data_IF_901049776414
#
_entry.id   IF_901049776414
#
_cell.length_a   1.000
_cell.length_b   1.000
_cell.length_c   1.000
_cell.angle_alpha   90.00
_cell.angle_beta   90.00
_cell.angle_gamma   90.00
#
_symmetry.space_group_name_H-M   'P 1'
#
loop_
_entity.id
_entity.type
_entity.pdbx_description
1 polymer ?
#
# COMPACT_ATOMS: atom_id res chain seq x y z
N UNK A 1 12.51 14.04 -30.71
CA UNK A 1 11.94 15.55 -29.62
C UNK A 1 13.18 16.42 -30.49
N UNK A 2 13.16 18.02 -30.21
CA UNK A 2 14.25 18.60 -30.13
C UNK A 2 14.42 18.89 -29.08
N UNK A 3 16.12 18.36 -29.37
CA UNK A 3 17.19 17.86 -28.34
C UNK A 3 17.98 19.85 -28.48
N UNK A 4 18.33 19.83 -26.87
CA UNK A 4 18.65 21.16 -26.43
C UNK A 4 18.35 21.45 -25.20
N UNK A 5 18.52 22.88 -25.10
CA UNK A 5 18.02 23.45 -23.12
C UNK A 5 17.53 24.62 -23.40
N UNK A 6 16.34 25.03 -22.18
CA UNK A 6 15.57 26.53 -22.48
C UNK A 6 16.30 27.25 -20.66
N UNK A 7 16.71 28.40 -21.30
CA UNK A 7 17.04 28.64 -20.50
C UNK A 7 15.69 30.13 -19.85
N UNK A 8 15.14 29.82 -18.59
CA UNK A 8 14.02 30.74 -18.30
C UNK A 8 14.76 32.01 -17.20
N UNK A 9 14.80 32.93 -17.70
CA UNK A 9 14.52 34.56 -16.85
C UNK A 9 13.30 35.03 -16.02
N UNK A 10 13.86 34.36 -14.78
CA UNK A 10 12.62 34.42 -13.98
C UNK A 10 13.04 35.65 -12.40
N UNK A 11 14.19 36.31 -12.84
CA UNK A 11 14.47 37.62 -12.22
C UNK A 11 14.01 38.76 -12.78
N UNK A 12 14.15 40.12 -12.11
CA UNK A 12 13.50 41.34 -12.58
C UNK A 12 14.68 42.32 -13.55
N UNK A 13 15.61 41.31 -13.85
CA UNK A 13 16.77 42.11 -14.66
C UNK A 13 16.47 41.34 -16.00
N UNK A 14 17.00 42.13 -16.75
CA UNK A 14 17.68 41.50 -18.53
C UNK A 14 19.04 41.13 -18.21
N UNK A 15 19.17 40.15 -18.47
CA UNK A 15 20.37 38.80 -18.91
C UNK A 15 20.78 38.77 -20.21
N UNK A 16 22.19 38.15 -20.06
CA UNK A 16 22.73 38.01 -21.22
C UNK A 16 23.52 36.81 -20.87
N UNK A 17 22.70 35.86 -21.65
CA UNK A 17 23.28 34.24 -21.82
C UNK A 17 24.32 33.82 -22.41
N UNK A 18 25.26 33.12 -22.65
CA UNK A 18 26.23 33.07 -23.68
C UNK A 18 26.32 31.40 -23.06
N UNK A 19 26.67 30.34 -24.35
CA UNK A 19 26.89 29.01 -24.37
C UNK A 19 27.95 28.65 -24.95
N UNK A 20 28.98 28.61 -24.66
CA UNK A 20 30.24 27.85 -25.08
C UNK A 20 31.09 26.26 -25.06
N UNK A 21 30.59 25.77 -26.57
CA UNK A 21 30.76 24.26 -26.55
C UNK A 21 32.56 24.23 -26.24
N UNK A 22 33.28 23.80 -25.04
CA UNK A 22 34.29 23.48 -24.73
C UNK A 22 34.98 22.19 -25.99
N UNK A 23 34.17 21.43 -26.16
CA UNK A 23 34.97 20.50 -27.10
C UNK A 23 34.64 20.44 -28.38
N UNK A 24 34.22 22.58 -28.88
CA UNK A 24 34.03 22.16 -30.55
C UNK A 24 34.33 24.14 -30.51
N UNK A 25 35.99 24.99 -30.40
CA UNK A 25 36.45 26.09 -29.99
C UNK A 25 35.73 27.23 -30.50
N UNK A 26 35.43 26.97 -31.80
CA UNK A 26 35.23 27.66 -33.37
C UNK A 26 33.86 28.12 -33.71
N UNK A 27 32.73 27.50 -32.68
CA UNK A 27 31.29 27.65 -32.75
C UNK A 27 31.37 29.22 -31.96
N UNK A 28 31.07 30.84 -32.67
CA UNK A 28 31.08 32.18 -32.21
C UNK A 28 29.79 31.84 -30.91
N UNK A 29 30.54 31.40 -29.31
CA UNK A 29 29.18 31.91 -28.38
C UNK A 29 28.93 33.30 -28.42
N UNK A 30 27.48 33.46 -29.24
CA UNK A 30 26.89 34.36 -29.43
C UNK A 30 25.98 34.44 -27.81
N UNK A 31 25.93 35.97 -27.00
CA UNK A 31 25.63 36.58 -26.12
C UNK A 31 24.10 36.92 -26.70
N UNK A 32 22.94 35.80 -26.11
CA UNK A 32 21.72 35.75 -25.97
C UNK A 32 20.96 37.14 -25.04
N UNK A 33 20.26 37.73 -25.08
CA UNK A 33 19.38 39.19 -24.09
C UNK A 33 18.18 37.92 -24.07
N UNK A 34 18.04 38.13 -22.73
CA UNK A 34 16.36 37.49 -22.18
C UNK A 34 16.03 38.43 -21.25
N UNK A 35 14.75 38.77 -21.20
CA UNK A 35 14.35 40.13 -20.49
C UNK A 35 13.56 39.18 -19.31
N UNK A 36 13.14 39.36 -18.27
CA UNK A 36 11.78 39.29 -17.41
C UNK A 36 11.38 38.73 -17.93
N UNK A 37 10.81 37.52 -17.48
CA UNK A 37 9.82 36.40 -17.78
C UNK A 37 9.73 35.92 -18.84
N UNK A 38 11.13 35.89 -19.85
CA UNK A 38 11.53 35.36 -21.35
C UNK A 38 11.94 33.93 -20.83
N UNK A 39 11.69 33.59 -22.38
CA UNK A 39 13.21 32.03 -22.19
C UNK A 39 13.66 32.47 -23.55
N UNK A 40 14.76 31.60 -23.46
CA UNK A 40 15.51 31.34 -24.59
C UNK A 40 15.65 29.82 -25.17
N UNK A 41 15.44 29.28 -25.97
CA UNK A 41 15.81 28.09 -26.40
C UNK A 41 17.08 27.79 -27.38
N UNK A 42 18.07 26.81 -26.57
CA UNK A 42 19.17 26.77 -27.20
C UNK A 42 19.03 24.97 -28.00
N UNK A 43 18.91 24.78 -29.26
CA UNK A 43 18.92 23.68 -29.99
C UNK A 43 20.54 23.13 -30.32
N UNK A 44 21.22 22.62 -28.79
CA UNK A 44 22.69 22.17 -29.07
C UNK A 44 22.94 20.72 -27.70
N UNK A 45 23.59 19.91 -28.41
CA UNK A 45 23.88 19.06 -27.48
C UNK A 45 25.74 18.81 -26.98
N UNK A 46 25.79 18.25 -25.76
CA UNK A 46 27.08 17.68 -24.90
C UNK A 46 26.98 18.19 -24.26
N UNK A 47 28.37 18.73 -23.64
CA UNK A 47 28.95 19.22 -22.31
C UNK A 47 29.27 20.58 -22.80
N UNK A 48 28.38 21.83 -21.88
CA UNK A 48 28.20 23.46 -22.57
C UNK A 48 28.18 23.97 -21.41
N UNK A 49 28.97 25.26 -21.15
CA UNK A 49 29.36 25.73 -20.26
C UNK A 49 27.73 27.19 -20.49
N UNK A 50 26.84 27.38 -19.84
CA UNK A 50 25.44 27.88 -19.48
C UNK A 50 26.30 29.13 -18.86
N UNK A 51 26.43 30.32 -19.10
CA UNK A 51 27.39 31.68 -18.86
C UNK A 51 26.19 32.99 -18.42
N UNK A 52 25.86 33.61 -17.57
CA UNK A 52 24.74 34.51 -17.22
C UNK A 52 24.93 35.34 -16.71
N UNK A 53 25.18 36.47 -17.42
CA UNK A 53 25.31 37.63 -16.90
C UNK A 53 24.47 38.98 -16.71
N UNK A 54 24.47 39.98 -15.95
CA UNK A 54 23.66 41.47 -16.44
C UNK A 54 24.46 42.00 -17.15
N UNK A 55 22.99 43.43 -17.44
CA UNK A 55 23.40 44.28 -18.69
C UNK A 55 24.76 44.87 -18.33
N UNK A 56 25.36 45.26 -17.52
CA UNK A 56 26.38 45.83 -16.82
C UNK A 56 27.38 45.21 -16.46
N UNK A 57 27.35 43.76 -17.09
CA UNK A 57 28.77 42.96 -16.74
C UNK A 57 29.23 43.19 -15.16
N UNK A 58 28.70 43.54 -14.23
CA UNK A 58 28.78 43.51 -13.18
C UNK A 58 28.32 42.18 -12.11
N UNK A 59 27.57 41.19 -12.24
CA UNK A 59 27.42 39.97 -11.92
C UNK A 59 27.11 39.33 -13.17
N UNK A 60 27.84 37.68 -12.29
CA UNK A 60 27.79 36.79 -13.53
C UNK A 60 27.66 35.53 -12.82
N UNK A 61 26.81 34.42 -13.03
CA UNK A 61 27.19 33.04 -13.04
C UNK A 61 27.33 32.05 -14.02
N UNK A 62 27.43 31.06 -14.06
CA UNK A 62 28.28 30.29 -14.50
C UNK A 62 27.57 28.89 -14.04
N UNK A 63 27.09 27.89 -15.01
CA UNK A 63 26.78 26.30 -14.86
C UNK A 63 27.45 25.63 -15.76
N UNK A 64 28.24 24.73 -15.33
CA UNK A 64 28.22 23.82 -16.46
C UNK A 64 27.84 22.70 -16.83
N UNK A 65 27.36 22.30 -17.51
CA UNK A 65 25.59 21.18 -17.95
C UNK A 65 26.42 20.06 -19.00
N UNK A 66 26.22 18.92 -18.54
CA UNK A 66 26.16 17.79 -19.79
C UNK A 66 25.22 17.05 -20.27
N UNK A 67 24.62 17.66 -21.46
CA UNK A 67 23.33 16.51 -21.51
C UNK A 67 23.12 15.91 -23.04
N UNK A 68 22.48 14.78 -23.19
CA UNK A 68 21.53 14.10 -24.40
C UNK A 68 19.93 14.44 -24.17
N UNK A 69 19.78 14.83 -23.18
CA UNK A 69 18.38 15.65 -23.25
C UNK A 69 17.69 16.64 -22.68
N UNK A 70 16.63 17.13 -22.58
CA UNK A 70 16.12 18.44 -22.52
C UNK A 70 15.97 18.94 -21.30
N UNK A 71 16.78 20.09 -20.66
CA UNK A 71 17.07 20.71 -19.70
C UNK A 71 16.32 22.16 -19.58
N UNK A 72 15.45 22.33 -18.91
CA UNK A 72 15.12 23.53 -18.13
C UNK A 72 16.14 24.29 -17.06
N UNK A 73 16.76 25.37 -17.34
CA UNK A 73 17.87 25.94 -16.61
C UNK A 73 16.51 27.96 -16.37
N UNK A 74 16.33 27.65 -14.65
CA UNK A 74 15.91 29.03 -14.33
C UNK A 74 16.76 29.47 -13.40
N UNK A 75 16.54 30.51 -13.86
CA UNK A 75 17.73 32.08 -13.16
C UNK A 75 16.79 32.97 -12.74
N UNK A 76 16.79 32.73 -11.31
CA UNK A 76 15.92 33.20 -10.30
C UNK A 76 16.16 34.67 -9.66
N UNK A 77 17.77 35.32 -10.30
CA UNK A 77 18.45 36.19 -9.52
C UNK A 77 19.94 36.12 -9.37
N UNK A 78 20.90 36.61 -9.34
CA UNK A 78 22.08 37.03 -8.86
C UNK A 78 22.68 36.65 -7.55
N UNK A 79 21.58 36.69 -6.75
CA UNK A 79 21.68 36.34 -5.09
C UNK A 79 21.41 34.94 -5.09
N UNK A 80 21.22 34.04 -6.14
CA UNK A 80 20.29 32.46 -5.75
C UNK A 80 20.98 31.84 -6.45
N UNK A 81 21.06 30.40 -6.77
CA UNK A 81 21.62 29.75 -7.41
C UNK A 81 20.89 29.18 -8.85
N UNK A 82 21.59 28.80 -9.70
CA UNK A 82 20.60 28.49 -11.32
C UNK A 82 19.92 26.87 -10.81
N UNK A 83 18.75 26.77 -11.31
CA UNK A 83 18.26 25.61 -10.62
C UNK A 83 17.92 25.09 -12.16
N UNK A 84 18.43 24.09 -12.46
CA UNK A 84 17.96 23.09 -13.64
C UNK A 84 17.06 21.84 -13.23
N UNK A 85 15.74 22.18 -14.10
CA UNK A 85 14.56 21.28 -14.35
C UNK A 85 14.67 20.39 -15.05
N UNK A 86 14.92 18.95 -14.56
CA UNK A 86 14.51 18.07 -16.16
C UNK A 86 13.65 18.10 -16.44
N UNK A 87 13.02 18.69 -17.28
CA UNK A 87 11.91 18.87 -18.07
C UNK A 87 11.20 17.45 -18.44
N UNK A 88 11.85 17.04 -19.07
CA UNK A 88 11.57 15.60 -19.22
C UNK A 88 11.43 14.67 -18.35
N UNK A 89 9.52 14.83 -18.33
CA UNK A 89 9.32 13.84 -18.13
C UNK A 89 9.16 12.80 -19.37
N UNK A 90 9.69 11.24 -19.10
CA UNK A 90 9.49 10.63 -20.39
C UNK A 90 8.03 10.03 -20.04
N UNK A 91 7.50 10.04 -21.62
CA UNK A 91 6.40 9.65 -21.88
C UNK A 91 5.82 8.18 -20.77
N UNK A 92 4.60 8.63 -19.91
CA UNK A 92 4.32 7.40 -19.58
C UNK A 92 4.63 5.90 -19.75
N UNK A 93 5.15 5.07 -19.17
CA UNK A 93 5.44 3.99 -19.67
C UNK A 93 5.89 2.79 -19.15
N UNK A 94 6.26 1.64 -19.78
CA UNK A 94 7.17 0.47 -19.31
C UNK A 94 8.43 0.20 -19.88
N UNK A 95 9.71 0.41 -19.24
CA UNK A 95 10.76 -0.49 -19.78
C UNK A 95 10.95 -1.54 -18.76
N UNK A 96 11.06 -2.32 -19.86
CA UNK A 96 11.49 -3.90 -19.51
C UNK A 96 12.44 -4.21 -19.98
N UNK A 97 13.62 -4.52 -18.88
CA UNK A 97 15.27 -4.73 -18.92
C UNK A 97 15.11 -6.64 -18.57
N UNK A 98 15.94 -6.70 -19.75
CA UNK A 98 15.81 -8.27 -19.92
C UNK A 98 17.54 -8.59 -19.46
N UNK A 99 17.47 -8.98 -17.63
CA UNK A 99 18.41 -8.90 -17.22
C UNK A 99 19.12 -10.36 -17.19
N UNK A 100 18.12 -11.27 -17.60
CA UNK A 100 18.55 -12.85 -17.65
C UNK A 100 19.50 -13.27 -18.54
N UNK A 101 20.08 -14.30 -18.63
CA UNK A 101 21.07 -15.07 -20.01
C UNK A 101 20.27 -15.37 -21.36
N UNK A 102 18.41 -15.49 -21.00
CA UNK A 102 18.15 -16.12 -22.07
C UNK A 102 17.06 -15.02 -22.95
N UNK A 103 16.90 -14.80 -24.21
CA UNK A 103 15.66 -14.08 -25.04
C UNK A 103 14.87 -14.52 -24.15
N UNK A 104 13.67 -13.46 -24.11
CA UNK A 104 12.22 -13.72 -23.52
C UNK A 104 11.99 -13.10 -24.72
N UNK A 105 10.47 -13.30 -24.73
CA UNK A 105 9.44 -12.91 -25.20
C UNK A 105 8.65 -12.13 -24.29
N UNK A 106 8.46 -10.72 -24.35
CA UNK A 106 7.52 -9.77 -23.58
C UNK A 106 6.42 -9.40 -24.50
N UNK A 107 5.03 -8.96 -23.51
CA UNK A 107 3.84 -8.75 -23.47
C UNK A 107 3.60 -7.51 -23.17
N UNK A 108 3.29 -6.65 -23.36
CA UNK A 108 2.25 -5.69 -21.96
C UNK A 108 1.71 -5.37 -22.49
N UNK A 109 0.26 -4.99 -22.09
CA UNK A 109 -1.09 -5.16 -22.76
C UNK A 109 -1.02 -3.48 -22.93
N UNK A 110 -2.75 -3.28 -23.52
CA UNK A 110 -3.11 -2.24 -24.54
C UNK A 110 -3.99 -1.77 -23.08
N UNK A 111 -4.96 -2.15 -22.59
CA UNK A 111 -6.04 -2.21 -21.50
C UNK A 111 -6.41 -0.82 -21.43
N UNK A 112 -5.16 0.17 -21.10
CA UNK A 112 -5.94 1.64 -21.09
C UNK A 112 -5.65 2.42 -22.08
N UNK A 113 -4.79 2.16 -23.35
CA UNK A 113 -4.68 2.60 -24.63
C UNK A 113 -5.66 2.17 -25.32
N UNK A 114 -6.43 2.95 -26.14
CA UNK A 114 -7.44 2.59 -27.44
C UNK A 114 -6.40 2.64 -28.58
N UNK A 115 -6.18 1.41 -28.74
CA UNK A 115 -5.61 0.61 -30.11
C UNK A 115 -4.14 0.73 -29.97
N UNK A 116 -3.57 0.16 -28.83
CA UNK A 116 -2.31 0.24 -28.40
C UNK A 116 -2.12 -1.56 -28.70
N UNK A 117 -0.73 -2.08 -29.06
CA UNK A 117 -0.36 -3.62 -30.14
C UNK A 117 0.02 -3.92 -28.95
N UNK A 118 -0.85 -5.05 -28.00
CA UNK A 118 -0.24 -6.44 -27.25
C UNK A 118 0.12 -7.56 -27.66
N UNK A 119 0.97 -7.41 -28.93
CA UNK A 119 1.91 -8.36 -29.58
C UNK A 119 3.37 -8.58 -28.69
N UNK A 120 3.54 -10.11 -28.22
CA UNK A 120 4.48 -10.12 -27.83
C UNK A 120 6.00 -9.46 -28.64
N UNK A 121 6.98 -9.01 -28.20
CA UNK A 121 8.64 -9.40 -28.57
C UNK A 121 9.45 -9.16 -28.33
N UNK A 122 10.39 -10.06 -29.06
CA UNK A 122 11.71 -10.38 -28.65
C UNK A 122 12.49 -9.40 -27.56
N UNK A 123 12.78 -9.55 -26.38
CA UNK A 123 14.14 -9.02 -25.95
C UNK A 123 15.16 -9.52 -25.44
N UNK A 124 16.51 -9.20 -26.21
CA UNK A 124 17.59 -10.62 -26.07
C UNK A 124 18.35 -9.98 -24.79
N UNK A 125 19.27 -11.12 -24.63
CA UNK A 125 19.82 -10.52 -22.86
C UNK A 125 20.34 -9.45 -22.95
N UNK A 126 20.71 -8.61 -22.17
CA UNK A 126 21.27 -7.37 -21.90
C UNK A 126 20.22 -6.34 -22.55
N UNK A 127 19.40 -6.36 -22.93
CA UNK A 127 18.36 -5.54 -23.94
C UNK A 127 17.37 -5.36 -23.24
N UNK A 128 16.79 -3.91 -23.43
CA UNK A 128 15.42 -3.27 -23.07
C UNK A 128 14.43 -3.01 -24.42
N UNK A 129 12.86 -3.22 -23.84
CA UNK A 129 12.30 -3.05 -24.10
C UNK A 129 11.19 -1.65 -23.35
N UNK A 130 11.41 -0.40 -24.40
CA UNK A 130 10.04 0.24 -23.73
C UNK A 130 8.62 0.50 -24.88
N UNK A 131 7.85 0.40 -23.98
CA UNK A 131 6.58 0.42 -24.56
C UNK A 131 5.66 1.89 -23.81
N UNK A 132 5.36 3.25 -24.68
CA UNK A 132 4.29 4.02 -24.16
C UNK A 132 3.00 3.40 -23.64
N UNK A 133 2.34 3.64 -22.39
CA UNK A 133 1.73 3.11 -21.76
C UNK A 133 0.88 4.02 -20.67
N UNK A 134 -0.29 4.23 -20.55
CA UNK A 134 -0.52 4.95 -19.24
C UNK A 134 -1.54 4.20 -18.35
N UNK A 135 -1.62 4.05 -17.33
CA UNK A 135 -2.26 3.74 -16.13
C UNK A 135 -1.57 2.33 -16.07
N UNK A 136 -2.47 1.29 -15.79
CA UNK A 136 -2.40 -0.29 -15.84
C UNK A 136 -2.58 -1.09 -16.73
N UNK A 137 -0.98 -1.81 -16.57
CA UNK A 137 -0.68 -3.02 -18.02
C UNK A 137 -0.59 -3.94 -17.25
N UNK A 138 -0.87 -5.29 -17.78
CA UNK A 138 -0.26 -6.71 -17.29
C UNK A 138 1.19 -6.70 -18.45
N UNK A 139 2.16 -6.81 -17.51
CA UNK A 139 3.44 -6.78 -17.89
C UNK A 139 3.64 -8.28 -17.95
N UNK A 140 3.89 -9.04 -19.21
CA UNK A 140 4.16 -10.79 -18.92
C UNK A 140 5.32 -10.90 -20.02
N UNK A 141 6.01 -11.89 -19.11
CA UNK A 141 6.82 -12.68 -20.13
C UNK A 141 6.89 -14.09 -20.26
N UNK A 142 7.48 -14.97 -21.34
CA UNK A 142 7.82 -16.16 -21.22
C UNK A 142 9.34 -16.31 -22.04
N UNK A 143 9.44 -17.45 -21.97
CA UNK A 143 10.85 -18.43 -22.76
C UNK A 143 10.15 -18.42 -23.83
N UNK A 144 11.27 -18.40 -25.38
CA UNK A 144 11.21 -18.43 -26.56
C UNK A 144 10.41 -19.39 -26.81
N UNK A 145 10.59 -20.78 -25.97
CA UNK A 145 9.81 -21.88 -26.39
C UNK A 145 8.81 -22.19 -25.78
N UNK A 146 8.07 -21.35 -25.14
CA UNK A 146 6.98 -21.35 -24.38
C UNK A 146 6.51 -21.82 -23.39
N UNK A 147 7.47 -22.33 -22.54
CA UNK A 147 7.65 -23.46 -21.25
C UNK A 147 7.24 -22.92 -20.30
N UNK A 148 7.63 -21.67 -20.02
CA UNK A 148 8.05 -20.98 -19.02
C UNK A 148 7.20 -19.31 -18.84
N UNK A 149 6.42 -19.13 -17.84
CA UNK A 149 5.80 -17.42 -18.41
C UNK A 149 5.61 -17.26 -16.97
N UNK A 150 5.88 -15.88 -16.67
CA UNK A 150 5.72 -14.88 -15.36
C UNK A 150 4.99 -13.61 -15.68
N UNK A 151 4.22 -12.90 -15.10
CA UNK A 151 3.95 -11.73 -15.10
C UNK A 151 3.62 -11.25 -14.07
N UNK A 152 3.00 -9.90 -14.03
CA UNK A 152 2.57 -9.32 -12.85
C UNK A 152 1.91 -7.78 -13.51
N UNK A 153 0.61 -7.61 -12.77
CA UNK A 153 -0.05 -6.43 -13.40
C UNK A 153 0.81 -4.73 -12.44
N UNK A 154 1.29 -3.78 -13.58
CA UNK A 154 2.05 -2.64 -12.99
C UNK A 154 0.99 -1.26 -13.78
N UNK A 155 0.93 -0.47 -12.71
CA UNK A 155 0.46 0.93 -12.88
C UNK A 155 1.67 1.88 -12.87
N UNK A 156 1.72 2.36 -14.09
CA UNK A 156 2.60 3.19 -13.87
C UNK A 156 2.29 4.91 -13.52
N UNK A 157 0.89 4.98 -12.70
CA UNK A 157 0.81 6.43 -12.77
C UNK A 157 1.04 7.80 -13.12
N UNK A 158 1.36 7.53 -14.63
CA UNK A 158 1.57 8.48 -15.30
C UNK A 158 3.35 9.29 -15.44
N UNK A 159 4.32 7.84 -15.20
CA UNK A 159 5.36 7.89 -15.22
C UNK A 159 6.14 6.59 -16.42
N UNK A 160 7.31 6.76 -16.15
CA UNK A 160 8.03 5.78 -17.12
C UNK A 160 8.56 5.10 -15.80
N UNK A 161 7.71 3.85 -15.89
CA UNK A 161 8.75 2.64 -15.05
C UNK A 161 9.26 1.58 -15.81
N UNK A 162 10.58 1.47 -15.06
CA UNK A 162 11.64 0.16 -15.00
C UNK A 162 11.09 -1.13 -14.43
N UNK A 163 11.14 -2.38 -15.30
CA UNK A 163 11.05 -3.71 -14.22
C UNK A 163 11.92 -4.47 -14.94
N UNK A 164 12.95 -5.24 -14.40
CA UNK A 164 14.27 -5.70 -14.58
C UNK A 164 13.71 -7.01 -14.00
N UNK A 165 13.71 -7.68 -15.43
CA UNK A 165 13.67 -9.52 -15.44
C UNK A 165 15.36 -10.04 -15.04
N UNK A 166 15.07 -10.84 -14.42
CA UNK A 166 16.46 -11.74 -13.55
C UNK A 166 16.33 -13.07 -14.24
N UNK A 167 15.37 -13.64 -13.86
CA UNK A 167 14.81 -14.79 -14.67
C UNK A 167 13.71 -15.68 -14.58
N UNK A 168 13.00 -16.68 -14.47
CA UNK A 168 11.76 -16.85 -14.49
C UNK A 168 11.61 -17.38 -12.61
N UNK A 169 12.82 -17.94 -12.35
CA UNK A 169 12.92 -18.20 -10.47
C UNK A 169 12.99 -17.26 -9.46
N UNK A 170 12.80 -16.01 -10.16
CA UNK A 170 13.30 -14.48 -9.45
C UNK A 170 11.83 -13.58 -9.45
N UNK A 171 11.96 -12.69 -8.81
CA UNK A 171 10.60 -11.53 -8.74
C UNK A 171 10.99 -10.40 -9.49
N UNK A 172 10.34 -9.99 -10.18
CA UNK A 172 10.40 -8.71 -11.08
C UNK A 172 11.16 -7.72 -10.48
N UNK A 173 11.83 -6.96 -10.67
CA UNK A 173 12.06 -5.98 -9.79
C UNK A 173 12.07 -4.35 -10.36
N UNK A 174 10.57 -3.75 -9.82
CA UNK A 174 10.10 -2.97 -10.35
C UNK A 174 10.64 -1.47 -9.81
N UNK A 175 11.28 -1.01 -10.30
CA UNK A 175 11.86 0.03 -9.95
C UNK A 175 10.87 1.41 -10.12
N UNK A 176 11.43 2.47 -9.57
CA UNK A 176 10.50 4.04 -9.44
C UNK A 176 8.85 3.72 -9.17
N UNK A 177 8.48 2.41 -8.88
CA UNK A 177 7.28 2.01 -8.18
C UNK A 177 7.17 2.53 -6.69
N UNK A 178 6.09 3.22 -5.75
CA UNK A 178 6.17 3.90 -4.91
C UNK A 178 6.46 2.49 -4.46
N UNK A 179 7.30 2.78 -2.65
CA UNK A 179 7.86 1.43 -1.90
C UNK A 179 6.50 0.77 -1.53
N UNK A 180 5.52 0.91 -1.70
CA UNK A 180 4.32 0.26 -1.03
C UNK A 180 2.96 -0.42 -2.54
N UNK A 181 4.28 -0.42 -3.76
CA UNK A 181 3.14 -0.93 -4.88
C UNK A 181 2.74 -2.02 -4.98
N UNK A 182 3.14 -2.95 -4.32
CA UNK A 182 2.55 -4.59 -4.76
C UNK A 182 1.29 -4.39 -3.59
N UNK A 183 1.77 -3.86 -2.47
CA UNK A 183 0.57 -3.89 -1.58
C UNK A 183 -0.05 -2.97 -2.19
N UNK A 184 -0.08 -1.89 -2.22
CA UNK A 184 -1.47 -0.86 -3.14
C UNK A 184 -2.06 -1.53 -4.17
N UNK A 185 -1.34 -2.47 -5.10
CA UNK A 185 -2.15 -3.29 -5.79
C UNK A 185 -3.10 -4.40 -5.10
N UNK A 186 -2.30 -5.22 -4.24
CA UNK A 186 -3.41 -5.74 -3.55
C UNK A 186 -4.43 -5.27 -3.10
N UNK A 187 -4.44 -3.90 -2.83
CA UNK A 187 -5.64 -3.21 -1.52
C UNK A 187 -6.34 -3.29 -3.11
N UNK A 188 -5.82 -2.61 -4.53
CA UNK A 188 -6.73 -2.05 -5.19
C UNK A 188 -7.78 -3.53 -5.78
N UNK A 189 -6.78 -4.34 -5.55
CA UNK A 189 -8.15 -5.26 -6.54
C UNK A 189 -8.61 -6.20 -5.25
N UNK A 190 -8.50 -6.31 -3.81
CA UNK A 190 -9.58 -6.67 -2.92
C UNK A 190 -10.39 -5.56 -2.81
N UNK A 191 -9.94 -4.31 -3.01
CA UNK A 191 -11.22 -3.17 -3.20
C UNK A 191 -12.11 -3.21 -4.42
N UNK A 192 -11.76 -4.09 -5.50
CA UNK A 192 -12.59 -4.17 -6.12
C UNK A 192 -13.43 -5.25 -6.50
N UNK A 193 -12.59 -6.36 -5.92
CA UNK A 193 -13.02 -7.60 -5.39
C UNK A 193 -14.44 -7.57 -4.45
N UNK A 194 -14.16 -6.84 -3.54
CA UNK A 194 -15.15 -6.43 -2.59
C UNK A 194 -16.39 -5.76 -2.67
N UNK A 195 -16.12 -4.76 -3.64
CA UNK A 195 -17.16 -3.86 -4.10
C UNK A 195 -17.86 -4.63 -5.35
N UNK A 196 -17.14 -5.31 -5.89
CA UNK A 196 -18.32 -6.40 -6.73
C UNK A 196 -19.07 -7.60 -5.99
N UNK A 197 -18.58 -8.04 -4.90
CA UNK A 197 -19.09 -8.91 -4.05
C UNK A 197 -20.40 -8.35 -3.55
N UNK A 198 -20.07 -7.13 -2.63
CA UNK A 198 -21.62 -6.78 -2.27
C UNK A 198 -22.46 -6.69 -3.13
N UNK A 199 -22.34 -6.45 -4.70
CA UNK A 199 -23.42 -6.74 -5.91
C UNK A 199 -24.02 -7.97 -5.53
N UNK A 200 -23.70 -9.14 -5.17
CA UNK A 200 -23.78 -10.30 -5.22
C UNK A 200 -24.19 -11.02 -3.87
N UNK A 201 -25.43 -10.28 -3.09
CA UNK A 201 -26.80 -10.44 -2.40
C UNK A 201 -26.35 -11.40 -1.19
N UNK A 202 -25.70 -12.03 -0.68
CA UNK A 202 -25.33 -12.38 0.61
C UNK A 202 -24.58 -11.81 1.62
N UNK A 203 -23.97 -10.29 1.64
CA UNK A 203 -23.44 -9.62 3.35
C UNK A 203 -24.22 -8.34 3.19
N UNK A 204 -25.60 -8.32 3.70
CA UNK A 204 -26.67 -7.06 3.24
C UNK A 204 -26.25 -6.69 5.29
N UNK A 205 -25.00 -6.17 5.77
CA UNK A 205 -25.08 -5.67 7.00
C UNK A 205 -24.93 -4.27 6.95
N UNK A 206 -26.25 -3.35 7.06
CA UNK A 206 -26.50 -2.26 7.24
C UNK A 206 -25.23 -1.22 7.08
N UNK A 207 -25.14 0.05 7.19
CA UNK A 207 -25.81 1.68 6.88
C UNK A 207 -24.49 1.90 5.53
N UNK A 208 -24.76 2.15 4.39
CA UNK A 208 -23.59 3.00 3.81
C UNK A 208 -22.43 3.84 4.70
N UNK A 209 -21.42 3.70 4.03
CA UNK A 209 -20.41 4.80 5.11
C UNK A 209 -18.90 4.00 5.06
N UNK A 210 -18.55 2.99 4.79
CA UNK A 210 -17.70 1.92 5.04
C UNK A 210 -16.02 2.31 5.24
N UNK A 211 -15.60 1.75 6.55
CA UNK A 211 -14.33 1.93 6.99
C UNK A 211 -13.35 1.57 5.93
N UNK A 212 -12.15 2.38 5.77
CA UNK A 212 -11.33 2.23 4.67
C UNK A 212 -10.22 0.87 5.42
N UNK A 213 -10.17 -0.09 4.78
CA UNK A 213 -8.97 -1.05 5.80
C UNK A 213 -7.80 -0.45 5.83
N UNK A 214 -6.64 -0.33 6.73
CA UNK A 214 -5.15 -0.23 6.52
C UNK A 214 -4.45 -1.40 6.29
N UNK A 215 -3.51 -1.47 5.08
CA UNK A 215 -2.75 -2.34 5.01
C UNK A 215 -1.33 -2.15 6.03
N UNK A 216 -0.68 -1.49 6.25
CA UNK A 216 -0.11 -1.23 7.05
C UNK A 216 -0.55 -1.58 8.34
N UNK A 217 -1.15 -1.81 9.10
CA UNK A 217 -1.91 -1.86 10.43
C UNK A 217 -2.52 -3.68 10.20
N UNK A 218 -3.27 -3.63 9.01
CA UNK A 218 -3.10 -5.49 9.21
C UNK A 218 -1.33 -6.11 9.09
N UNK A 219 -0.84 -5.76 8.15
CA UNK A 219 0.84 -6.29 8.13
C UNK A 219 1.24 -6.06 9.26
N UNK A 220 1.29 -4.89 9.96
CA UNK A 220 1.69 -4.94 11.08
C UNK A 220 1.14 -6.15 12.24
N UNK A 221 0.00 -5.97 12.38
CA UNK A 221 -0.55 -7.03 13.32
C UNK A 221 -0.20 -8.83 13.00
N UNK A 222 -0.47 -8.69 11.28
CA UNK A 222 0.12 -9.87 10.95
C UNK A 222 1.53 -10.69 11.19
N UNK A 223 2.25 -9.44 10.97
CA UNK A 223 3.71 -9.88 11.26
C UNK A 223 4.45 -9.82 12.98
N UNK A 224 3.47 -9.01 13.89
CA UNK A 224 3.81 -8.81 14.99
C UNK A 224 3.18 -10.27 16.33
N UNK A 225 2.18 -10.54 15.04
CA UNK A 225 1.56 -11.54 15.43
C UNK A 225 2.19 -12.99 15.90
N UNK A 226 2.02 -13.08 14.39
CA UNK A 226 2.69 -14.88 14.22
C UNK A 226 4.28 -14.78 13.37
N UNK A 227 4.66 -14.04 13.21
CA UNK A 227 6.24 -14.01 12.94
C UNK A 227 6.32 -13.65 11.27
N UNK A 228 4.96 -13.74 10.62
CA UNK A 228 4.99 -13.64 9.23
C UNK A 228 4.68 -12.21 8.63
N UNK A 229 5.69 -11.87 7.84
CA UNK A 229 4.78 -10.47 6.59
C UNK A 229 3.59 -10.76 6.23
N UNK A 230 2.69 -9.94 6.47
CA UNK A 230 0.92 -10.01 5.06
C UNK A 230 1.76 -10.21 4.39
N UNK A 231 0.63 -10.76 3.52
CA UNK A 231 0.49 -11.73 2.27
C UNK A 231 1.12 -11.19 1.10
N UNK A 232 2.19 -12.75 0.74
CA UNK A 232 3.06 -12.35 -0.18
C UNK A 232 2.47 -12.65 -1.43
N UNK A 233 2.91 -12.11 -2.40
CA UNK A 233 2.53 -12.08 -3.80
C UNK A 233 1.86 -13.89 -4.22
N UNK A 234 2.50 -14.71 -3.57
CA UNK A 234 2.18 -16.26 -4.18
C UNK A 234 1.29 -17.19 -3.38
N UNK A 235 0.27 -16.39 -2.47
CA UNK A 235 -0.68 -16.81 -2.12
C UNK A 235 -2.34 -16.34 -2.28
N UNK A 236 -3.05 -16.74 -3.64
CA UNK A 236 -4.17 -16.48 -3.70
C UNK A 236 -5.38 -16.25 -2.68
N UNK A 237 -5.18 -16.92 -2.07
CA UNK A 237 -6.35 -17.05 -0.22
C UNK A 237 -6.14 -15.81 0.30
N UNK A 238 -4.62 -15.24 0.12
CA UNK A 238 -4.73 -13.88 0.60
C UNK A 238 -5.03 -12.46 0.20
N UNK A 239 -5.06 -12.40 -1.05
CA UNK A 239 -5.98 -11.50 -1.57
C UNK A 239 -7.39 -11.43 -1.10
N UNK A 240 -7.63 -12.61 -1.31
CA UNK A 240 -9.28 -12.95 -1.08
C UNK A 240 -9.71 -12.64 -0.06
N UNK A 241 -9.03 -13.11 0.97
CA UNK A 241 -8.79 -12.79 2.68
C UNK A 241 -8.87 -11.10 2.75
N UNK A 242 -8.01 -10.08 2.58
CA UNK A 242 -8.01 -9.34 2.29
C UNK A 242 -9.30 -8.45 1.94
N UNK A 243 -9.47 -8.97 0.92
CA UNK A 243 -11.34 -8.20 0.09
C UNK A 243 -12.27 -8.71 0.80
N UNK A 244 -12.35 -9.71 1.28
CA UNK A 244 -13.36 -10.03 2.29
C UNK A 244 -13.27 -9.14 3.58
N UNK A 245 -12.10 -8.80 4.05
CA UNK A 245 -11.96 -7.83 5.33
C UNK A 245 -12.29 -6.39 5.06
N UNK A 246 -11.26 -5.56 3.50
CA UNK A 246 -12.44 -4.98 3.24
C UNK A 246 -14.03 -4.47 3.30
N UNK A 247 -14.35 -5.69 2.50
CA UNK A 247 -15.79 -5.82 2.47
C UNK A 247 -16.60 -5.73 3.51
N UNK A 248 -16.33 -6.44 4.82
CA UNK A 248 -16.68 -6.40 6.28
C UNK A 248 -16.61 -5.04 6.93
N UNK A 249 -15.34 -4.38 6.90
CA UNK A 249 -14.82 -3.23 7.07
C UNK A 249 -16.23 -2.16 6.61
N UNK A 250 -16.59 -2.50 5.27
CA UNK A 250 -17.21 -1.04 4.90
C UNK A 250 -18.76 -1.61 4.83
N UNK A 251 -19.32 -2.37 4.96
CA UNK A 251 -20.53 -2.96 5.18
C UNK A 251 -20.83 -3.84 5.92
N UNK A 252 -20.18 -4.40 6.86
CA UNK A 252 -20.10 -5.71 8.03
C UNK A 252 -21.39 -4.92 8.88
N UNK A 253 -21.57 -5.24 10.44
CA UNK A 253 -22.48 -5.10 11.05
C UNK A 253 -21.64 -4.60 11.96
N UNK A 254 -21.26 -3.49 12.74
CA UNK A 254 -20.40 -2.54 13.65
C UNK A 254 -21.14 -3.30 15.43
N UNK A 255 -20.02 -3.61 15.84
CA UNK A 255 -20.41 -4.17 17.20
C UNK A 255 -19.81 -4.04 18.27
N UNK A 256 -20.28 -4.04 19.33
CA UNK A 256 -19.09 -3.19 20.66
C UNK A 256 -18.21 -4.44 20.75
N UNK A 257 -16.53 -3.86 21.31
CA UNK A 257 -15.95 -4.20 21.70
C UNK A 257 -15.17 -3.61 22.74
N UNK A 258 -14.46 -4.33 23.75
CA UNK A 258 -14.29 -3.87 25.07
C UNK A 258 -12.99 -4.44 25.53
N UNK A 259 -12.16 -3.26 25.79
CA UNK A 259 -10.34 -3.72 26.63
C UNK A 259 -10.94 -4.10 27.77
N UNK A 260 -10.46 -5.77 27.83
CA UNK A 260 -11.05 -5.98 29.31
C UNK A 260 -9.63 -6.89 30.24
N UNK A 261 -8.42 -6.24 29.42
CA UNK A 261 -7.03 -6.92 30.22
C UNK A 261 -6.03 -6.46 29.26
N UNK A 262 -4.60 -5.79 30.45
CA UNK A 262 -3.99 -4.86 29.25
C UNK A 262 -2.81 -5.77 30.14
N UNK A 263 -1.69 -6.56 29.91
CA UNK A 263 -0.43 -6.63 30.76
C UNK A 263 0.69 -6.01 29.79
N UNK A 264 2.04 -6.34 30.47
CA UNK A 264 3.17 -5.98 29.74
C UNK A 264 3.45 -6.53 27.85
N UNK A 265 2.78 -7.26 27.55
CA UNK A 265 2.89 -7.75 26.27
C UNK A 265 1.76 -8.52 25.86
N UNK A 266 0.59 -7.91 26.29
CA UNK A 266 -0.84 -8.16 25.53
C UNK A 266 -1.94 -7.20 25.93
N UNK A 267 -2.09 -6.68 24.90
CA UNK A 267 -3.95 -6.30 25.08
C UNK A 267 -4.68 -6.44 24.51
N UNK A 268 -6.19 -7.10 25.38
CA UNK A 268 -7.17 -8.10 24.80
C UNK A 268 -8.17 -7.53 24.99
N UNK A 269 -9.19 -7.81 23.87
CA UNK A 269 -10.57 -7.12 23.99
C UNK A 269 -11.63 -8.02 23.52
N UNK A 270 -12.68 -7.84 24.33
CA UNK A 270 -14.27 -8.85 24.59
C UNK A 270 -14.39 -8.28 23.19
N UNK A 271 -15.21 -9.16 22.35
CA UNK A 271 -15.66 -8.63 20.74
C UNK A 271 -16.95 -9.55 20.97
N UNK A 272 -17.89 -8.55 21.02
CA UNK A 272 -19.53 -8.87 21.01
C UNK A 272 -20.02 -9.23 19.89
N UNK A 273 -20.92 -10.26 19.90
CA UNK A 273 -21.93 -10.29 18.14
C UNK A 273 -23.15 -10.44 18.90
N UNK A 274 -24.05 -9.59 17.85
CA UNK A 274 -25.37 -10.41 18.72
C UNK A 274 -25.71 -11.51 17.70
N UNK A 275 -25.44 -12.20 16.98
CA UNK A 275 -26.03 -13.42 16.15
C UNK A 275 -25.37 -14.34 17.14
N UNK A 276 -24.47 -14.70 18.05
CA UNK A 276 -24.38 -15.60 19.20
C UNK A 276 -24.86 -15.03 20.48
N UNK A 277 -25.01 -14.02 20.54
CA UNK A 277 -25.35 -12.92 21.85
C UNK A 277 -24.38 -13.16 22.87
N UNK A 278 -22.87 -12.95 22.20
CA UNK A 278 -21.71 -13.90 23.23
C UNK A 278 -20.66 -12.79 22.47
N UNK A 279 -19.43 -12.90 23.33
CA UNK A 279 -18.39 -12.44 23.65
C UNK A 279 -17.08 -13.40 22.67
N UNK A 280 -15.98 -13.43 22.29
CA UNK A 280 -14.76 -13.95 22.12
C UNK A 280 -14.18 -12.94 22.98
N UNK A 281 -12.53 -13.25 23.13
CA UNK A 281 -11.26 -12.82 23.50
C UNK A 281 -10.49 -12.81 22.13
N UNK A 282 -10.06 -11.65 22.01
CA UNK A 282 -8.89 -11.12 21.06
C UNK A 282 -7.41 -10.54 22.08
N UNK A 283 -6.45 -11.24 21.98
CA UNK A 283 -5.58 -11.08 22.07
C UNK A 283 -4.35 -10.61 21.22
N UNK A 284 -3.84 -8.98 21.50
CA UNK A 284 -3.29 -8.25 20.30
C UNK A 284 -1.76 -8.09 21.21
N UNK A 285 -0.67 -8.16 20.59
CA UNK A 285 0.69 -8.09 21.02
C UNK A 285 1.13 -6.94 21.48
N UNK A 286 1.36 -6.30 22.64
CA UNK A 286 1.47 -4.75 23.14
C UNK A 286 2.23 -3.61 21.84
N UNK A 287 3.24 -4.66 21.57
CA UNK A 287 4.03 -3.43 20.20
C UNK A 287 3.56 -3.67 19.02
N UNK A 288 2.46 -4.69 18.61
CA UNK A 288 1.72 -4.07 17.50
C UNK A 288 0.83 -3.02 17.92
N UNK A 289 0.00 -2.98 18.97
CA UNK A 289 -1.17 -1.48 19.04
C UNK A 289 0.11 -0.59 19.48
N UNK A 290 0.92 -0.20 19.88
CA UNK A 290 1.68 0.79 19.76
C UNK A 290 2.45 1.38 18.31
N UNK A 291 1.97 0.03 17.29
CA UNK A 291 2.33 1.10 16.25
C UNK A 291 0.74 1.42 15.62
N UNK A 292 0.45 0.55 15.76
CA UNK A 292 -0.83 0.68 14.79
C UNK A 292 -2.02 1.20 15.19
N UNK A 293 -2.11 2.00 16.72
CA UNK A 293 -2.57 2.90 17.97
C UNK A 293 -2.33 3.96 18.14
N UNK A 294 -0.48 4.66 17.14
CA UNK A 294 0.20 5.31 18.20
C UNK A 294 -0.40 7.06 17.99
N UNK A 295 -1.92 7.43 17.63
CA UNK A 295 -2.33 8.35 18.39
C UNK A 295 -3.03 8.53 19.36
N UNK A 296 -3.24 7.17 19.92
CA UNK A 296 -3.97 7.21 21.20
C UNK A 296 -3.11 6.81 22.24
N UNK A 297 -3.44 7.21 23.23
CA UNK A 297 -2.37 6.32 24.70
C UNK A 297 -3.14 5.21 24.65
N UNK A 298 -1.87 4.11 24.85
CA UNK A 298 -2.38 2.77 25.29
C UNK A 298 -3.60 2.36 25.36
N UNK A 299 -4.94 1.81 24.96
CA UNK A 299 -6.26 1.41 25.10
C UNK A 299 -5.98 1.44 26.78
N UNK A 300 -6.62 1.46 27.78
CA UNK A 300 -6.75 1.16 28.75
C UNK A 300 -8.11 0.42 29.21
N UNK A 301 -8.28 -1.04 30.26
CA UNK A 301 -8.98 -1.90 30.21
C UNK A 301 -10.86 -0.59 30.51
N UNK A 302 -11.61 -0.98 30.15
CA UNK A 302 -12.69 -0.54 30.06
C UNK A 302 -12.90 0.49 28.42
N UNK A 303 -11.77 0.65 27.90
CA UNK A 303 -11.82 1.50 26.94
C UNK A 303 -12.62 0.91 25.56
N UNK A 304 -13.80 1.73 24.92
CA UNK A 304 -14.43 1.19 23.86
C UNK A 304 -13.68 0.89 22.31
N UNK A 305 -14.31 0.13 21.84
CA UNK A 305 -13.53 -0.30 20.39
C UNK A 305 -14.72 -0.26 19.84
N UNK A 306 -14.90 -0.52 18.44
CA UNK A 306 -15.75 -0.62 17.25
C UNK A 306 -14.97 -1.92 16.83
N UNK A 307 -16.48 -3.35 16.67
CA UNK A 307 -15.87 -4.38 16.08
C UNK A 307 -16.65 -4.57 14.42
N UNK A 308 -16.37 -5.08 13.62
CA UNK A 308 -16.60 -5.93 12.75
C UNK A 308 -16.71 -7.22 12.67
N UNK A 309 -17.52 -8.35 12.59
CA UNK A 309 -17.33 -8.95 12.63
C UNK A 309 -17.79 -9.74 10.84
N UNK A 310 -16.43 -10.79 10.91
CA UNK A 310 -17.29 -11.73 9.60
C UNK A 310 -17.80 -13.48 10.25
N UNK A 311 -18.85 -13.93 9.90
CA UNK A 311 -19.12 -15.45 9.98
C UNK A 311 -18.82 -16.48 9.10
N UNK A 312 -19.07 -17.36 9.63
CA UNK A 312 -18.40 -19.29 9.60
C UNK A 312 -20.17 -19.50 9.17
N UNK A 313 -20.56 -20.06 7.97
CA UNK A 313 -21.92 -20.17 7.34
C UNK A 313 -22.21 -21.94 8.25
N UNK A 314 -23.21 -22.30 9.17
CA UNK A 314 -22.87 -23.66 10.02
C UNK A 314 -23.74 -24.65 8.89
N UNK A 315 -23.58 -24.21 7.47
CA UNK A 315 -23.96 -24.93 6.36
C UNK A 315 -25.22 -26.38 6.60
N UNK A 316 -26.16 -26.84 5.62
CA UNK A 316 -26.86 -27.84 5.78
C UNK A 316 -26.24 -29.49 6.03
N UNK A 317 -25.26 -29.24 6.11
CA UNK A 317 -24.71 -30.90 6.75
C UNK A 317 -24.07 -31.22 8.09
N UNK A 318 -25.02 -32.35 8.49
CA UNK A 318 -25.26 -33.01 9.36
C UNK A 318 -23.88 -33.11 10.24
N UNK A 319 -22.64 -32.95 9.65
CA UNK A 319 -21.75 -33.04 9.82
C UNK A 319 -20.36 -31.50 10.29
N UNK A 320 -21.69 -30.41 10.30
CA UNK A 320 -21.25 -29.33 10.36
C UNK A 320 -20.85 -29.44 12.12
N UNK A 321 -19.35 -28.74 12.33
CA UNK A 321 -18.75 -29.03 13.40
C UNK A 321 -19.93 -28.32 14.35
N UNK A 322 -19.36 -28.50 16.10
CA UNK A 322 -20.39 -27.48 16.60
C UNK A 322 -19.59 -26.03 16.66
N UNK A 323 -20.51 -25.43 17.49
CA UNK A 323 -20.38 -23.97 17.55
C UNK A 323 -18.63 -23.92 18.22
N UNK A 324 -18.09 -23.00 17.90
CA UNK A 324 -16.50 -23.31 18.38
C UNK A 324 -16.72 -23.16 20.08
N UNK A 325 -15.24 -23.58 20.84
CA UNK A 325 -15.46 -24.13 22.34
C UNK A 325 -15.56 -23.10 23.06
N UNK A 326 -14.85 -21.79 22.11
CA UNK A 326 -14.76 -20.61 22.76
C UNK A 326 -15.69 -19.87 22.71
N UNK A 327 -16.90 -20.11 22.44
CA UNK A 327 -18.20 -19.11 22.20
C UNK A 327 -19.03 -19.97 23.40
N UNK A 328 -19.57 -19.08 23.94
CA UNK A 328 -20.59 -19.50 25.24
C UNK A 328 -21.50 -19.06 24.64
N UNK A 329 -22.91 -19.71 23.77
CA UNK A 329 -23.94 -18.91 22.87
C UNK A 329 -24.58 -17.93 24.03
N UNK A 330 -25.30 -17.24 23.97
CA UNK A 330 -26.31 -16.37 24.92
C UNK A 330 -27.80 -16.61 24.34
N UNK A 331 -27.92 -16.27 25.57
CA UNK A 331 -30.13 -16.82 25.31
C UNK A 331 -30.84 -15.81 23.97
N UNK A 332 -29.84 -15.07 23.28
CA UNK A 332 -30.67 -14.60 22.24
C UNK A 332 -29.61 -15.17 20.76
N UNK A 333 -29.10 -16.04 20.99
CA UNK A 333 -28.26 -16.70 19.88
C UNK A 333 -29.45 -17.07 18.50
N UNK A 334 -28.64 -16.49 17.19
CA UNK A 334 -29.37 -17.03 16.42
C UNK A 334 -29.58 -18.31 15.63
N UNK A 335 -28.81 -19.11 16.28
CA UNK A 335 -28.11 -20.36 15.84
C UNK A 335 -27.86 -20.63 14.61
N UNK A 336 -27.76 -19.79 13.48
CA UNK A 336 -27.46 -19.79 11.96
C UNK A 336 -26.13 -20.21 11.86
N UNK A 337 -24.88 -19.69 12.66
CA UNK A 337 -23.42 -19.76 12.69
C UNK A 337 -22.87 -20.66 13.52
N UNK A 338 -21.70 -20.97 13.26
CA UNK A 338 -20.99 -22.00 14.13
C UNK A 338 -19.25 -20.94 14.30
N UNK A 339 -19.40 -20.46 14.12
CA UNK A 339 -18.50 -19.40 14.40
C UNK A 339 -18.47 -17.71 13.63
N UNK A 340 -17.74 -16.75 14.52
CA UNK A 340 -17.46 -15.56 14.35
C UNK A 340 -16.00 -15.56 14.36
N UNK A 341 -15.10 -13.89 13.45
CA UNK A 341 -14.17 -13.49 13.37
C UNK A 341 -14.24 -11.97 13.33
N UNK A 342 -14.31 -11.61 14.74
CA UNK A 342 -14.05 -10.01 14.96
C UNK A 342 -13.01 -9.51 14.82
N UNK A 343 -13.02 -8.25 14.15
CA UNK A 343 -12.01 -7.60 13.58
C UNK A 343 -11.90 -5.96 14.26
N UNK A 344 -11.42 -5.62 15.32
CA UNK A 344 -11.28 -5.01 16.16
C UNK A 344 -10.83 -3.36 15.03
N UNK A 345 -11.52 -2.82 14.61
CA UNK A 345 -11.50 -1.53 13.81
C UNK A 345 -10.81 -0.89 13.74
N UNK A 346 -10.13 -0.34 15.04
CA UNK A 346 -9.47 0.42 15.22
C UNK A 346 -8.50 0.31 15.00
N UNK A 347 -7.77 -1.00 15.15
CA UNK A 347 -6.46 -1.52 14.96
C UNK A 347 -6.17 -2.68 13.39
N UNK A 348 -7.22 -1.97 12.47
CA UNK A 348 -7.13 -2.42 11.15
C UNK A 348 -7.78 -1.65 10.22
N UNK A 349 -7.74 -0.67 10.40
CA UNK A 349 -8.30 1.08 9.63
C UNK A 349 -7.72 2.36 9.80
N UNK A 350 -7.50 3.04 8.37
CA UNK A 350 -6.90 4.23 8.64
C UNK A 350 -7.87 5.39 9.23
N UNK A 351 -9.54 4.43 9.10
CA UNK A 351 -10.12 5.95 9.54
C UNK A 351 -10.63 5.84 11.45
N UNK A 352 -9.66 5.13 11.91
CA UNK A 352 -9.77 5.76 13.37
C UNK A 352 -9.85 6.92 13.77
N UNK A 353 -9.78 7.90 13.67
CA UNK A 353 -10.29 8.88 13.78
C UNK A 353 -11.36 10.13 12.85
N UNK A 354 -11.96 9.12 11.67
CA UNK A 354 -12.93 9.30 10.99
C UNK A 354 -13.94 9.96 12.15
N UNK A 355 -15.08 10.55 11.94
CA UNK A 355 -16.24 11.37 12.40
C UNK A 355 -17.20 10.28 12.99
N UNK A 356 -17.19 9.14 11.90
CA UNK A 356 -17.95 8.16 11.73
C UNK A 356 -17.71 6.62 13.26
N UNK A 357 -16.71 6.81 13.31
CA UNK A 357 -16.37 6.16 14.32
C UNK A 357 -17.05 6.08 16.07
N UNK A 358 -16.72 7.28 16.48
CA UNK A 358 -17.32 7.58 17.45
C UNK A 358 -18.47 7.72 17.31
N UNK A 359 -19.52 8.26 16.31
CA UNK A 359 -20.90 8.39 15.65
C UNK A 359 -21.16 6.38 16.21
N UNK A 360 -20.54 5.83 15.32
CA UNK A 360 -20.94 4.54 15.18
C UNK A 360 -21.01 3.87 16.82
N UNK A 361 -19.73 4.27 17.58
CA UNK A 361 -19.96 4.12 18.88
C UNK A 361 -21.01 4.54 19.89
N UNK A 362 -21.58 6.12 19.37
CA UNK A 362 -22.34 6.75 20.32
C UNK A 362 -23.82 5.98 19.91
N UNK A 363 -24.16 5.05 18.56
CA UNK A 363 -25.27 4.18 18.17
C UNK A 363 -26.06 3.45 18.60
N UNK A 364 -24.76 2.81 19.58
CA UNK A 364 -24.63 1.43 20.56
C UNK A 364 -25.33 2.11 22.19
N UNK A 365 -25.65 1.04 22.30
CA UNK A 365 -26.95 1.25 23.64
C UNK A 365 -25.95 1.03 24.97
N UNK A 366 -25.78 2.01 25.28
CA UNK A 366 -25.09 2.05 26.72
C UNK A 366 -25.50 0.40 27.79
N UNK A 367 -26.60 0.24 27.82
CA UNK A 367 -27.11 -1.39 28.40
C UNK A 367 -25.85 -2.18 27.59
N UNK A 368 -25.93 -2.89 26.06
CA UNK A 368 -25.51 -3.30 25.62
C UNK A 368 -23.93 -2.99 26.10
N UNK A 369 -23.26 -2.04 26.49
CA UNK A 369 -22.05 -2.08 27.00
C UNK A 369 -21.18 -2.39 28.05
N UNK A 370 -22.29 -2.61 28.98
CA UNK A 370 -22.79 -3.36 29.83
C UNK A 370 -22.80 -4.97 29.95
N UNK A 371 -23.26 -5.26 28.94
CA UNK A 371 -24.13 -6.50 29.22
C UNK A 371 -22.72 -7.41 28.43
N UNK A 372 -21.30 -6.75 27.92
CA UNK A 372 -20.46 -7.38 27.38
C UNK A 372 -19.61 -7.20 28.22
N UNK A 373 -19.39 -6.10 29.07
CA UNK A 373 -18.58 -6.55 30.33
C UNK A 373 -19.22 -7.50 31.37
N UNK A 374 -20.07 -7.62 31.70
CA UNK A 374 -20.75 -8.86 32.34
C UNK A 374 -20.50 -10.25 31.79
N UNK A 375 -20.65 -10.49 30.10
CA UNK A 375 -20.51 -11.45 29.14
C UNK A 375 -19.05 -12.16 29.30
N UNK A 376 -17.91 -10.51 29.48
CA UNK A 376 -16.41 -11.34 29.93
C UNK A 376 -16.27 -11.82 31.40
N UNK A 377 -17.13 -11.08 32.36
CA UNK A 377 -16.34 -11.50 33.68
C UNK A 377 -16.87 -13.80 33.78
N UNK A 378 -18.27 -13.55 33.21
CA UNK A 378 -18.61 -15.13 32.62
C UNK A 378 -17.51 -15.38 32.39
N UNK A 379 -17.33 -15.39 30.86
CA UNK A 379 -16.05 -15.80 30.05
C UNK A 379 -14.90 -16.11 30.34
N UNK A 380 -14.27 -15.24 31.53
CA UNK A 380 -13.13 -15.49 32.09
C UNK A 380 -13.12 -16.66 33.11
N UNK A 381 -14.01 -16.26 34.20
CA UNK A 381 -14.72 -17.57 34.77
C UNK A 381 -14.64 -19.24 34.31
N UNK A 382 -15.39 -18.73 33.19
CA UNK A 382 -15.52 -20.36 32.14
C UNK A 382 -14.09 -20.85 31.58
N UNK A 383 -13.09 -20.09 31.33
CA UNK A 383 -12.05 -20.32 30.38
C UNK A 383 -11.12 -19.52 30.55
N UNK A 384 -10.75 -18.92 31.55
CA UNK A 384 -9.43 -18.77 32.10
C UNK A 384 -9.01 -16.97 31.56
N UNK A 385 -8.78 -16.31 32.33
CA UNK A 385 -7.90 -14.70 31.77
C UNK A 385 -7.01 -15.00 30.82
N UNK A 386 -6.26 -16.15 30.69
CA UNK A 386 -5.02 -16.42 29.71
C UNK A 386 -5.41 -17.03 28.15
N UNK A 387 -6.76 -17.45 28.41
CA UNK A 387 -7.23 -18.14 26.95
C UNK A 387 -7.94 -16.96 25.99
N UNK A 388 -7.15 -16.72 24.75
CA UNK A 388 -7.47 -16.12 23.74
C UNK A 388 -7.41 -16.05 22.45
N UNK A 389 -8.30 -15.44 21.82
CA UNK A 389 -8.00 -15.89 20.13
C UNK A 389 -6.69 -15.03 19.54
N UNK A 390 -6.02 -14.91 18.57
CA UNK A 390 -4.66 -14.34 17.85
C UNK A 390 -5.71 -13.41 17.19
N UNK A 391 -5.33 -11.75 17.41
CA UNK A 391 -5.78 -10.43 16.97
C UNK A 391 -5.29 -10.67 15.69
N UNK A 392 -4.93 -11.26 15.08
CA UNK A 392 -4.38 -10.95 12.81
C UNK A 392 -5.43 -11.80 12.73
N UNK A 393 -6.10 -10.86 11.60
CA UNK A 393 -6.72 -10.50 10.58
C UNK A 393 -6.71 -12.55 9.70
N UNK A 394 -5.82 -12.77 9.69
CA UNK A 394 -5.40 -14.32 9.22
C UNK A 394 -5.72 -15.77 9.65
N UNK A 395 -5.12 -15.68 11.06
CA UNK A 395 -5.57 -16.34 11.90
C UNK A 395 -6.45 -16.25 13.25
N UNK A 396 -7.02 -15.47 13.34
CA UNK A 396 -8.10 -14.83 13.76
C UNK A 396 -8.98 -16.30 14.51
N UNK A 397 -8.46 -17.72 14.26
CA UNK A 397 -8.92 -18.61 14.67
C UNK A 397 -7.87 -19.26 15.75
N UNK A 398 -7.15 -19.22 15.67
CA UNK A 398 -6.05 -19.93 16.14
C UNK A 398 -6.10 -19.08 17.48
N UNK A 399 -6.18 -20.22 18.47
CA UNK A 399 -5.97 -20.33 20.14
C UNK A 399 -4.49 -20.10 20.51
N UNK A 400 -4.50 -19.27 21.89
CA UNK A 400 -3.54 -18.75 22.23
C UNK A 400 -3.95 -18.68 23.92
N UNK A 401 -2.70 -18.88 24.19
CA UNK A 401 -2.61 -18.63 26.03
C UNK A 401 -1.57 -17.61 26.40
N UNK A 402 -1.32 -16.91 27.42
CA UNK A 402 -0.21 -16.35 28.05
C UNK A 402 0.73 -17.19 28.11
N UNK A 403 0.68 -18.40 28.51
CA UNK A 403 2.06 -19.28 28.27
C UNK A 403 2.33 -19.38 26.70
N UNK A 404 3.09 -18.74 25.64
CA UNK A 404 3.47 -19.13 24.83
C UNK A 404 3.96 -20.32 24.56
N UNK A 405 3.07 -21.18 24.37
CA UNK A 405 3.61 -22.87 23.61
C UNK A 405 4.60 -22.83 23.04
N UNK A 406 5.44 -22.94 23.34
CA UNK A 406 7.06 -23.32 22.50
C UNK A 406 6.96 -23.48 20.95
N UNK A 407 5.74 -24.42 20.90
CA UNK A 407 5.20 -24.81 19.29
C UNK A 407 4.18 -23.77 17.94
N UNK A 408 4.12 -22.64 18.45
CA UNK A 408 4.02 -21.36 18.14
C UNK A 408 5.01 -20.95 17.64
N UNK A 409 5.22 -20.84 15.94
CA UNK A 409 6.46 -20.37 15.37
C UNK A 409 6.47 -18.41 15.59
N UNK A 410 7.56 -18.34 15.80
CA UNK A 410 7.51 -17.04 16.08
C UNK A 410 7.94 -16.10 17.31
N UNK A 411 7.94 -16.92 18.31
CA UNK A 411 7.44 -15.78 19.68
C UNK A 411 9.17 -15.87 19.75
N UNK A 412 10.05 -15.92 19.09
CA UNK A 412 11.56 -15.69 19.61
C UNK A 412 11.95 -14.15 19.90
N UNK A 413 12.23 -13.67 21.24
CA UNK A 413 12.49 -12.78 21.54
C UNK A 413 13.40 -11.93 20.56
N UNK A 414 13.70 -12.14 19.53
CA UNK A 414 14.54 -11.56 18.40
C UNK A 414 14.72 -9.70 18.02
N UNK A 415 14.17 -9.04 19.56
CA UNK A 415 14.66 -7.66 19.09
C UNK A 415 14.81 -7.10 19.95
N UNK A 416 15.73 -7.03 21.00
CA UNK A 416 16.68 -6.62 21.91
C UNK A 416 18.33 -7.02 21.13
N UNK A 417 18.45 -5.24 20.57
CA UNK A 417 20.16 -5.51 20.16
C UNK A 417 20.04 -5.23 18.41
N UNK A 418 18.87 -4.17 17.88
CA UNK A 418 19.49 -3.20 17.05
C UNK A 418 19.68 -1.56 17.12
#
# INVERSE_FOLDING_TARGET
>A
MPTGFKVNNRSNQIIFCSITNKTRPSANAGEFEIKPDEHKEFPRDGWEDVSIRNKHNTERTALWINRGEPALIHFDGFDKPLTIYNDYQPEPGFTINNLSPRTIMCFISSSTRIGGNSSWAAIPPGHAMTRPRNGWEAVAVKSQDDKQRKGEFIDNKGKLIKVDFLGFDEDFVVHEAPENFIAAEHYAEAIRIADRSYAAGDSSASLPGGLNASIFKCDTLEFLTTGKKGPSLGDHNQIYTLGLLINHLKYGLAEPGLVVSVTPDWVKVAAYTCEFDAIVVLGFPIKAIDLVAPEKKRPAVGSRMLVVSQFTYRGNNPNTQGVQRDITEGPKSLDKWYNFHPLVAQFVSDDSHAPLWKQRMDEIDEELWKDVWELWVDWKARHGEDYFRLGCPTKIQQMATTHVDSSLPGYTAAVAEQ
#
